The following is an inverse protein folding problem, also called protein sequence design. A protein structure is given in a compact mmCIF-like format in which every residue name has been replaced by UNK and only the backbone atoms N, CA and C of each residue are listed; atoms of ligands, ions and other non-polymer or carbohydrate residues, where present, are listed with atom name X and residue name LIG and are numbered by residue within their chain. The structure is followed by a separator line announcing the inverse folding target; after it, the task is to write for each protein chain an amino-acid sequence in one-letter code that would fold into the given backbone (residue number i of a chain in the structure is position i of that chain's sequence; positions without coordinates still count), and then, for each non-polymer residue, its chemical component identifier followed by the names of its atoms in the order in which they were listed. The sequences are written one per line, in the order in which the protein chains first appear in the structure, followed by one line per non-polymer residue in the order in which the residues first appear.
data_IF_756293665937
#
_entry.id   IF_756293665937
#
_cell.length_a   1.000
_cell.length_b   1.000
_cell.length_c   1.000
_cell.angle_alpha   90.00
_cell.angle_beta   90.00
_cell.angle_gamma   90.00
#
_symmetry.space_group_name_H-M   'P 1'
#
loop_
_entity.id
_entity.type
_entity.pdbx_description
1 polymer ?
#
# COMPACT_ATOMS: atom_id res chain seq x y z
N UNK A 1 59.69 -0.64 -62.06
CA UNK A 1 59.68 -1.96 -60.67
C UNK A 1 58.46 -1.66 -59.77
N UNK A 2 58.16 -2.78 -59.38
CA UNK A 2 56.41 -2.90 -59.37
C UNK A 2 55.46 -1.54 -57.97
N UNK A 3 55.03 -1.05 -58.46
CA UNK A 3 53.59 -0.54 -57.46
C UNK A 3 52.65 -1.52 -56.40
N UNK A 4 52.35 -0.74 -55.71
CA UNK A 4 51.06 -1.31 -54.71
C UNK A 4 51.14 -2.35 -54.02
N UNK A 5 52.21 -1.70 -52.33
CA UNK A 5 51.87 -2.35 -51.04
C UNK A 5 49.86 -1.63 -50.99
N UNK A 6 48.95 -2.91 -50.91
CA UNK A 6 47.62 -2.45 -49.82
C UNK A 6 47.36 -3.78 -49.02
N UNK A 7 46.51 -3.54 -48.29
CA UNK A 7 46.15 -4.11 -46.77
C UNK A 7 47.11 -3.38 -45.58
N UNK A 8 46.58 -3.58 -44.60
CA UNK A 8 45.23 -3.17 -43.67
C UNK A 8 45.30 -2.61 -42.30
N UNK A 9 44.10 -2.08 -42.08
CA UNK A 9 43.56 -1.53 -40.64
C UNK A 9 44.58 -1.28 -39.86
N UNK A 10 44.05 -0.38 -38.86
CA UNK A 10 42.95 -0.77 -37.48
C UNK A 10 43.00 1.41 -37.62
N UNK A 11 41.52 1.67 -37.12
CA UNK A 11 40.52 2.07 -36.24
C UNK A 11 40.30 1.57 -35.15
N UNK A 12 40.72 1.83 -34.07
CA UNK A 12 40.13 1.60 -32.80
C UNK A 12 39.40 3.02 -32.15
N UNK A 13 37.92 3.26 -33.16
CA UNK A 13 37.28 3.46 -32.29
C UNK A 13 36.74 2.75 -31.17
N UNK A 14 37.39 3.24 -30.06
CA UNK A 14 36.69 2.09 -29.11
C UNK A 14 35.24 3.67 -28.23
N UNK A 15 34.21 3.12 -29.33
CA UNK A 15 33.02 3.84 -28.55
C UNK A 15 32.67 2.32 -27.47
N UNK A 16 33.26 2.90 -26.31
CA UNK A 16 32.40 2.29 -25.01
C UNK A 16 30.90 1.98 -24.47
N UNK A 17 30.30 0.63 -25.40
CA UNK A 17 28.97 0.32 -25.18
C UNK A 17 28.95 0.32 -23.38
N UNK A 18 28.63 1.59 -23.09
CA UNK A 18 27.70 1.30 -21.33
C UNK A 18 26.55 0.15 -21.44
N UNK A 19 26.97 -0.44 -21.12
CA UNK A 19 25.81 -1.34 -20.46
C UNK A 19 24.87 -0.39 -19.39
N UNK A 20 23.69 -0.39 -20.18
CA UNK A 20 22.68 0.12 -19.29
C UNK A 20 22.54 -0.86 -18.79
N UNK A 21 22.69 -0.57 -17.26
CA UNK A 21 22.19 -0.95 -15.49
C UNK A 21 20.92 -0.73 -15.90
N UNK A 22 20.10 -1.51 -16.36
CA UNK A 22 19.08 -1.42 -15.86
C UNK A 22 18.97 -1.23 -14.62
N UNK A 23 19.17 -0.56 -13.63
CA UNK A 23 18.67 -0.31 -12.68
C UNK A 23 17.15 -0.64 -12.58
N UNK A 24 16.80 -1.97 -12.48
CA UNK A 24 15.16 -2.33 -11.34
C UNK A 24 15.27 -1.07 -10.49
N UNK A 25 14.66 -0.32 -11.06
CA UNK A 25 14.19 0.70 -10.18
C UNK A 25 13.31 -0.15 -9.16
N UNK A 26 13.23 -0.44 -8.01
CA UNK A 26 12.65 -0.64 -7.01
C UNK A 26 12.03 0.59 -6.86
N UNK A 27 11.00 0.42 -7.50
CA UNK A 27 9.50 1.02 -6.79
C UNK A 27 9.70 0.86 -5.17
N UNK A 28 10.25 2.32 -4.65
CA UNK A 28 10.25 2.27 -3.21
C UNK A 28 8.68 2.13 -2.80
N UNK A 29 8.38 0.65 -2.35
CA UNK A 29 6.90 0.70 -2.23
C UNK A 29 6.76 1.33 -0.71
N UNK A 30 5.51 1.61 -0.50
CA UNK A 30 5.34 2.57 0.57
C UNK A 30 5.67 1.79 1.91
N UNK A 31 6.67 1.92 2.71
CA UNK A 31 6.50 1.77 4.03
C UNK A 31 5.35 1.65 5.31
N UNK A 32 4.46 0.58 5.13
CA UNK A 32 3.14 0.99 6.32
C UNK A 32 4.24 1.59 7.44
N UNK A 33 5.17 0.90 7.72
CA UNK A 33 5.81 0.76 9.39
C UNK A 33 5.07 -0.33 10.36
N UNK A 34 4.38 -1.37 9.64
CA UNK A 34 3.33 -2.07 10.09
C UNK A 34 4.10 -3.76 10.78
N UNK A 35 5.49 -3.79 10.50
CA UNK A 35 6.64 -4.92 10.80
C UNK A 35 7.36 -4.80 12.32
N UNK A 36 7.57 -3.17 12.36
CA UNK A 36 9.01 -3.30 13.53
C UNK A 36 8.12 -2.09 15.01
N UNK A 37 8.04 -3.07 15.54
CA UNK A 37 7.83 -2.26 17.46
C UNK A 37 8.70 -1.73 18.01
N UNK A 38 10.14 -1.66 17.62
CA UNK A 38 11.65 -1.44 18.16
C UNK A 38 12.25 -0.03 18.36
N UNK A 39 11.39 0.91 17.07
CA UNK A 39 11.52 1.99 16.40
C UNK A 39 10.88 2.83 17.42
N UNK A 40 10.97 3.83 17.94
CA UNK A 40 10.82 4.88 18.46
C UNK A 40 8.98 5.60 17.58
N UNK A 41 9.47 5.49 16.54
CA UNK A 41 8.24 6.32 15.93
C UNK A 41 7.03 5.04 15.72
N UNK A 42 7.29 3.81 16.26
CA UNK A 42 6.05 2.60 16.27
C UNK A 42 5.07 2.87 17.66
N UNK A 43 5.57 3.75 18.42
CA UNK A 43 4.68 3.80 19.53
C UNK A 43 3.38 4.51 19.33
N UNK A 44 3.24 5.59 18.12
CA UNK A 44 2.08 5.92 17.34
C UNK A 44 0.85 4.98 17.09
N UNK A 45 1.32 3.77 15.82
CA UNK A 45 1.06 2.84 15.26
C UNK A 45 -0.11 1.65 16.28
N UNK A 46 0.45 1.46 17.65
CA UNK A 46 0.51 1.18 19.15
C UNK A 46 -0.83 1.71 19.91
N UNK A 47 -1.17 3.04 19.54
CA UNK A 47 -2.02 3.81 19.98
C UNK A 47 -3.27 3.68 19.38
N UNK A 48 -4.62 3.00 19.87
CA UNK A 48 -5.46 2.88 19.62
C UNK A 48 -6.13 4.56 18.58
N UNK A 49 -6.36 4.10 17.11
CA UNK A 49 -6.55 5.42 16.28
C UNK A 49 -8.36 5.67 16.63
N UNK A 50 -8.44 7.16 16.65
CA UNK A 50 -9.72 7.22 16.43
C UNK A 50 -10.27 7.76 15.20
N UNK A 51 -11.18 7.44 14.66
CA UNK A 51 -11.70 7.32 13.03
C UNK A 51 -13.15 8.35 13.41
N UNK A 52 -12.90 9.74 12.60
CA UNK A 52 -13.66 10.02 12.00
C UNK A 52 -14.45 10.43 11.05
N UNK A 53 -13.86 10.00 9.86
CA UNK A 53 -14.37 9.75 8.42
C UNK A 53 -14.26 8.66 8.27
N UNK A 54 -14.44 8.55 6.20
CA UNK A 54 -14.18 7.19 5.77
C UNK A 54 -13.04 7.07 5.96
N UNK A 55 -12.68 5.70 6.07
CA UNK A 55 -11.13 5.28 6.04
C UNK A 55 -11.37 4.08 6.10
N UNK A 56 -9.70 3.39 5.26
CA UNK A 56 -9.22 1.98 5.49
C UNK A 56 -8.25 2.02 6.27
N UNK A 57 -8.40 1.35 7.48
CA UNK A 57 -7.43 1.39 8.26
C UNK A 57 -6.89 -0.23 8.27
N UNK A 58 -5.61 0.20 7.69
CA UNK A 58 -4.81 -1.48 7.38
C UNK A 58 -3.89 -1.97 8.76
N UNK A 59 -4.30 -3.19 9.18
CA UNK A 59 -3.67 -3.34 10.84
C UNK A 59 -2.52 -4.34 10.69
N UNK A 60 -1.51 -4.76 11.28
CA UNK A 60 -0.61 -5.72 11.43
C UNK A 60 -0.53 -5.80 13.05
N UNK A 61 -0.87 -7.00 13.54
CA UNK A 61 -0.70 -7.11 14.70
C UNK A 61 0.30 -8.62 15.36
N UNK A 62 1.24 -8.05 14.96
CA UNK A 62 3.08 -8.93 15.11
C UNK A 62 3.23 -9.90 16.29
N UNK A 63 2.38 -9.33 17.46
CA UNK A 63 2.45 -9.79 18.67
C UNK A 63 1.56 -11.48 18.41
N UNK A 64 0.35 -10.70 17.11
CA UNK A 64 -0.61 -12.22 17.25
C UNK A 64 -0.07 -13.14 15.83
N UNK A 65 1.17 -12.74 15.38
CA UNK A 65 1.48 -13.52 14.32
C UNK A 65 2.22 -14.80 14.48
N UNK A 66 1.58 -15.99 14.40
CA UNK A 66 2.06 -17.06 14.13
C UNK A 66 2.68 -17.65 12.82
N UNK A 67 3.30 -17.04 11.60
CA UNK A 67 3.49 -17.02 10.73
C UNK A 67 4.98 -17.72 10.54
N UNK A 68 5.04 -17.94 9.97
CA UNK A 68 7.23 -18.49 9.72
C UNK A 68 7.71 -16.83 9.26
N UNK A 69 8.85 -16.54 9.73
CA UNK A 69 9.29 -15.14 8.84
C UNK A 69 9.57 -15.19 7.41
N UNK A 70 9.36 -15.98 6.60
CA UNK A 70 9.19 -16.09 4.92
C UNK A 70 7.83 -15.78 4.97
N UNK A 71 6.46 -16.04 5.21
CA UNK A 71 5.36 -15.90 4.97
C UNK A 71 5.01 -14.98 5.58
N UNK A 72 5.38 -14.50 7.09
CA UNK A 72 5.21 -13.17 7.04
C UNK A 72 5.66 -12.25 6.56
N UNK A 73 7.05 -12.23 5.69
CA UNK A 73 7.39 -11.72 5.15
C UNK A 73 6.61 -11.51 2.96
N UNK A 74 6.26 -12.66 2.91
CA UNK A 74 5.58 -12.63 1.38
C UNK A 74 4.06 -11.46 2.00
N UNK A 75 3.42 -11.86 2.73
CA UNK A 75 1.95 -11.51 3.15
C UNK A 75 1.96 -9.48 3.33
N UNK A 76 3.00 -9.71 4.41
CA UNK A 76 3.51 -7.46 4.07
C UNK A 76 3.74 -7.07 2.35
N UNK A 77 4.26 -7.88 1.87
CA UNK A 77 4.61 -7.42 0.67
C UNK A 77 3.64 -7.73 -0.35
N UNK A 78 2.99 -8.07 -0.43
CA UNK A 78 1.37 -8.43 -0.64
C UNK A 78 0.57 -7.37 -0.35
N UNK A 79 0.38 -7.39 0.58
CA UNK A 79 -0.47 -5.88 1.45
C UNK A 79 -0.08 -5.08 1.36
N UNK A 80 1.06 -4.52 1.07
CA UNK A 80 1.73 -3.43 0.85
C UNK A 80 1.66 -3.14 -0.76
N UNK A 81 1.34 -4.04 -1.25
CA UNK A 81 1.31 -4.14 -3.16
C UNK A 81 -0.10 -3.58 -3.37
N UNK A 82 -1.18 -4.24 -2.52
CA UNK A 82 -2.33 -4.02 -2.72
C UNK A 82 -2.95 -2.56 -2.14
N UNK A 83 -2.04 -2.63 -1.28
CA UNK A 83 -2.63 -1.33 -0.09
C UNK A 83 -1.80 -0.06 -1.58
N UNK A 84 -0.69 0.01 -1.70
CA UNK A 84 -0.39 0.86 -3.26
C UNK A 84 -1.14 0.84 -4.49
N UNK A 85 -1.82 -0.08 -4.73
CA UNK A 85 -2.35 0.04 -5.91
C UNK A 85 -4.09 0.93 -5.73
N UNK A 86 -4.02 0.99 -4.40
CA UNK A 86 -5.89 1.42 -4.08
C UNK A 86 -5.59 2.80 -3.81
N UNK A 87 -4.16 3.32 -3.84
CA UNK A 87 -3.93 5.20 -3.19
C UNK A 87 -4.49 6.10 -3.61
N UNK A 88 -4.77 6.03 -5.15
CA UNK A 88 -5.19 6.53 -6.00
C UNK A 88 -6.85 7.11 -5.83
N UNK A 89 -7.42 5.84 -5.90
CA UNK A 89 -8.76 5.84 -5.59
C UNK A 89 -8.75 6.50 -4.63
N UNK A 90 -8.52 5.87 -3.34
CA UNK A 90 -8.53 6.92 -2.27
C UNK A 90 -8.38 7.84 -1.37
N UNK A 91 -7.74 8.48 -2.14
CA UNK A 91 -7.33 9.74 -2.60
C UNK A 91 -8.33 10.40 -3.50
N UNK A 92 -8.65 9.90 -4.30
CA UNK A 92 -9.75 10.76 -5.33
C UNK A 92 -11.16 10.88 -4.41
N UNK A 93 -11.28 10.08 -3.58
CA UNK A 93 -12.78 9.87 -2.45
C UNK A 93 -12.40 10.33 -1.45
N UNK A 94 -11.30 11.35 -1.09
CA UNK A 94 -10.95 11.66 0.33
C UNK A 94 -10.97 10.42 1.30
N UNK A 95 -10.92 9.23 1.02
CA UNK A 95 -11.09 8.15 2.02
C UNK A 95 -9.39 8.01 2.62
N UNK A 96 -9.41 7.90 4.05
CA UNK A 96 -8.23 8.01 4.43
C UNK A 96 -7.58 6.56 4.75
N UNK A 97 -6.26 6.52 4.21
CA UNK A 97 -5.54 5.36 4.09
C UNK A 97 -4.75 5.33 5.73
N UNK A 98 -4.68 4.22 7.26
CA UNK A 98 -4.62 4.85 8.14
C UNK A 98 -4.09 3.36 8.68
N UNK A 99 -2.29 3.25 8.82
CA UNK A 99 -2.09 1.85 9.29
C UNK A 99 -1.72 1.70 10.91
N UNK A 100 -1.85 0.59 11.73
CA UNK A 100 -2.22 0.62 12.70
C UNK A 100 -1.42 -0.81 13.65
N UNK A 101 -0.88 -0.67 14.38
CA UNK A 101 0.02 -2.16 15.14
C UNK A 101 -1.40 -2.26 17.14
N UNK A 102 -2.34 -1.39 16.35
CA UNK A 102 -3.17 -1.53 17.59
C UNK A 102 -4.30 -2.77 17.60
N UNK A 103 -4.55 -3.32 18.54
CA UNK A 103 -5.21 -4.40 19.09
C UNK A 103 -7.10 -3.80 18.51
N UNK A 104 -7.08 -2.77 18.63
CA UNK A 104 -8.57 -1.83 18.84
C UNK A 104 -8.22 -0.26 18.13
N UNK A 105 -9.20 0.27 17.40
CA UNK A 105 -9.79 0.99 16.57
C UNK A 105 -11.21 1.65 16.99
N UNK A 106 -10.87 3.13 17.44
CA UNK A 106 -12.31 3.32 17.97
C UNK A 106 -13.13 4.20 16.63
N UNK A 107 -14.06 4.57 16.48
CA UNK A 107 -14.98 4.90 15.80
C UNK A 107 -15.44 5.90 16.35
N UNK A 108 -15.17 7.21 15.86
CA UNK A 108 -16.13 8.49 16.46
C UNK A 108 -17.47 8.56 16.62
N UNK A 109 -18.19 8.58 17.39
CA UNK A 109 -19.37 8.95 17.24
C UNK A 109 -20.28 10.14 17.88
N UNK A 110 -21.67 10.70 17.16
CA UNK A 110 -22.02 11.56 17.84
C UNK A 110 -21.78 11.69 19.80
N UNK A 111 -21.90 12.89 20.21
CA UNK A 111 -21.97 13.29 21.69
C UNK A 111 -20.36 13.05 22.25
N UNK A 112 -19.24 12.93 21.27
CA UNK A 112 -17.75 12.95 21.62
C UNK A 112 -17.94 10.75 22.15
N UNK A 113 -18.94 10.16 21.69
CA UNK A 113 -18.50 8.55 22.11
C UNK A 113 -17.74 7.68 21.53
N UNK A 114 -16.94 7.27 21.59
CA UNK A 114 -16.28 5.96 20.52
C UNK A 114 -16.96 4.74 20.90
N UNK A 115 -17.04 3.89 19.35
CA UNK A 115 -17.41 2.55 19.44
C UNK A 115 -15.60 2.12 19.33
N UNK A 116 -15.47 0.95 20.10
CA UNK A 116 -14.20 0.18 19.92
C UNK A 116 -14.53 -1.05 18.60
N UNK A 117 -13.70 -0.88 18.00
CA UNK A 117 -13.78 -2.10 16.80
C UNK A 117 -12.07 -3.06 17.46
N UNK A 118 -12.45 -3.77 17.37
CA UNK A 118 -11.77 -5.12 18.08
C UNK A 118 -10.60 -5.67 16.58
N UNK A 119 -9.52 -5.73 16.51
CA UNK A 119 -8.88 -6.22 15.22
C UNK A 119 -8.03 -7.53 15.53
N UNK A 120 -7.86 -7.66 16.98
CA UNK A 120 -6.95 -9.24 17.44
C UNK A 120 -8.22 -10.51 17.51
N UNK A 121 -7.81 -11.19 17.23
CA UNK A 121 -8.77 -12.45 17.36
C UNK A 121 -8.90 -13.01 15.95
N UNK A 122 -9.05 -12.45 15.43
CA UNK A 122 -9.11 -12.59 13.92
C UNK A 122 -8.45 -13.75 13.15
N UNK A 123 -8.98 -14.59 12.14
CA UNK A 123 -7.90 -15.98 11.15
C UNK A 123 -6.77 -15.20 10.77
N UNK A 124 -6.36 -14.25 10.83
CA UNK A 124 -4.89 -13.27 10.00
C UNK A 124 -4.86 -12.00 11.23
N UNK A 125 -3.87 -12.09 11.59
CA UNK A 125 -3.66 -11.18 12.36
C UNK A 125 -3.08 -9.66 11.45
N UNK A 126 -3.32 -9.57 10.22
CA UNK A 126 -3.18 -8.22 9.58
C UNK A 126 -4.30 -8.43 8.52
N UNK A 127 -4.54 -7.33 7.96
CA UNK A 127 -5.65 -6.94 6.55
C UNK A 127 -5.88 -5.63 6.94
N UNK A 128 -7.19 -5.55 6.40
CA UNK A 128 -8.28 -3.99 6.46
C UNK A 128 -9.26 -4.26 7.55
N UNK A 129 -9.34 -2.94 7.44
CA UNK A 129 -10.90 -2.50 8.27
C UNK A 129 -11.40 -1.28 7.31
N UNK A 130 -12.67 -1.53 6.40
CA UNK A 130 -13.36 -0.71 6.49
C UNK A 130 -14.43 0.33 6.96
N UNK A 131 -14.07 1.53 7.08
CA UNK A 131 -14.87 2.50 7.90
C UNK A 131 -15.19 3.27 7.58
N UNK A 132 -16.79 4.03 7.65
CA UNK A 132 -17.44 4.84 7.60
C UNK A 132 -18.22 4.93 8.88
N UNK A 133 -18.29 6.55 9.36
CA UNK A 133 -18.34 6.54 10.69
C UNK A 133 -20.39 6.53 10.46
N UNK A 134 -21.00 5.72 10.75
CA UNK A 134 -22.49 5.99 10.78
C UNK A 134 -23.13 4.57 10.31
N UNK A 135 -21.96 3.89 9.58
CA UNK A 135 -22.27 2.79 8.77
C UNK A 135 -21.75 1.06 9.69
N UNK A 136 -22.59 0.24 9.62
CA UNK A 136 -21.44 -1.00 9.50
C UNK A 136 -19.88 -0.90 9.61
N UNK A 137 -18.93 -1.72 10.15
CA UNK A 137 -17.59 -1.54 10.09
C UNK A 137 -17.42 -3.01 8.51
N UNK A 138 -16.51 -3.10 7.89
CA UNK A 138 -15.93 -4.41 6.97
C UNK A 138 -14.91 -4.91 7.52
N UNK A 139 -14.72 -6.10 8.33
CA UNK A 139 -13.03 -6.34 8.60
C UNK A 139 -13.03 -7.41 7.27
N UNK A 140 -11.65 -7.26 6.82
CA UNK A 140 -11.07 -7.76 5.56
C UNK A 140 -9.78 -8.66 6.03
N UNK A 141 -10.10 -10.06 6.32
CA UNK A 141 -8.81 -10.84 6.92
C UNK A 141 -7.49 -11.55 5.95
N UNK A 142 -6.47 -10.91 6.27
CA UNK A 142 -5.18 -11.55 5.32
C UNK A 142 -5.04 -10.71 4.00
N UNK A 143 -4.37 -11.64 3.05
CA UNK A 143 -3.42 -10.67 2.05
C UNK A 143 -4.75 -10.43 0.89
N UNK A 144 -5.24 -9.61 0.19
CA UNK A 144 -5.99 -9.47 -1.01
C UNK A 144 -5.14 -9.06 -2.12
N UNK A 145 -5.20 -9.11 -3.43
CA UNK A 145 -4.80 -9.15 -4.68
C UNK A 145 -5.62 -7.29 -5.08
N UNK A 146 -4.68 -6.61 -5.22
CA UNK A 146 -5.67 -5.23 -6.00
C UNK A 146 -6.82 -5.49 -6.15
N UNK A 147 -6.85 -5.67 -7.51
CA UNK A 147 -8.68 -5.86 -7.42
C UNK A 147 -9.11 -5.75 -6.64
N UNK A 148 -9.19 -7.51 -5.89
CA UNK A 148 -10.10 -7.58 -5.12
C UNK A 148 -10.45 -6.63 -4.02
N UNK A 149 -9.10 -6.28 -3.39
CA UNK A 149 -9.29 -4.82 -2.62
C UNK A 149 -9.82 -3.87 -3.14
N UNK A 150 -9.52 -3.62 -4.28
CA UNK A 150 -10.75 -2.21 -5.16
C UNK A 150 -12.04 -2.76 -5.00
N UNK A 151 -12.39 -3.91 -5.19
CA UNK A 151 -13.91 -4.44 -5.28
C UNK A 151 -14.61 -4.39 -4.52
N UNK A 152 -13.82 -4.85 -3.23
CA UNK A 152 -14.66 -4.61 -1.40
C UNK A 152 -14.50 -3.10 -1.41
N UNK A 153 -13.58 -2.25 -1.38
CA UNK A 153 -13.37 -0.77 -1.42
C UNK A 153 -14.96 0.00 -2.44
N UNK A 154 -14.99 -0.65 -3.55
CA UNK A 154 -16.08 0.11 -4.42
C UNK A 154 -17.39 -0.63 -3.54
N UNK A 155 -17.69 -1.62 -3.09
CA UNK A 155 -18.90 -2.15 -2.67
C UNK A 155 -19.28 -1.64 -1.12
N UNK A 156 -17.98 -1.40 -0.24
CA UNK A 156 -17.99 -0.80 0.75
C UNK A 156 -18.57 0.66 1.16
N UNK A 157 -17.82 1.38 -0.02
CA UNK A 157 -17.64 3.22 0.22
C UNK A 157 -18.76 3.63 -1.01
N UNK A 158 -19.74 2.90 -2.52
CA UNK A 158 -20.39 2.71 -3.01
C UNK A 158 -19.93 3.74 -4.01
N UNK A 159 -18.57 3.03 -4.36
CA UNK A 159 -17.23 4.17 -5.05
C UNK A 159 -17.59 3.53 -6.89
N UNK A 160 -18.12 4.41 -7.87
CA UNK A 160 -18.38 4.09 -9.41
C UNK A 160 -16.78 3.27 -9.66
N UNK A 161 -17.18 3.24 -10.89
CA UNK A 161 -16.14 1.60 -10.69
C UNK A 161 -15.39 2.64 -12.16
N UNK A 162 -15.93 3.87 -12.51
CA UNK A 162 -14.89 4.58 -13.60
C UNK A 162 -14.52 5.68 -12.29
N UNK A 163 -12.96 5.74 -12.23
CA UNK A 163 -12.41 6.40 -11.28
C UNK A 163 -11.74 7.58 -12.60
N UNK A 164 -12.12 8.00 -13.64
CA UNK A 164 -11.99 9.03 -14.17
C UNK A 164 -12.93 10.37 -14.17
N UNK A 165 -13.18 10.75 -12.64
CA UNK A 165 -13.40 12.17 -12.38
C UNK A 165 -13.09 12.98 -13.17
N UNK A 166 -13.56 13.85 -14.14
CA UNK A 166 -12.89 14.39 -15.33
C UNK A 166 -11.97 15.54 -14.79
N UNK A 167 -10.83 15.59 -14.79
CA UNK A 167 -10.34 16.79 -14.98
C UNK A 167 -10.82 18.19 -15.39
N UNK A 168 -10.91 19.41 -14.20
CA UNK A 168 -11.96 20.02 -14.59
C UNK A 168 -11.09 21.34 -15.89
N UNK A 169 -12.43 21.19 -16.86
CA UNK A 169 -11.71 21.67 -18.66
C UNK A 169 -11.57 23.03 -17.77
N UNK A 170 -10.87 23.97 -18.61
CA UNK A 170 -10.10 25.07 -17.91
C UNK A 170 -10.57 25.70 -19.51
N UNK A 171 -11.60 26.21 -19.99
CA UNK A 171 -11.65 26.98 -20.72
C UNK A 171 -11.07 28.32 -20.56
N UNK A 172 -9.96 28.34 -21.78
CA UNK A 172 -9.60 29.98 -21.69
C UNK A 172 -9.95 30.26 -23.05
#
# INVERSE_FOLDING_TARGET
MKLRALLVLVLTLGCRGHPASRSEATAERPDLGLRDPKDSADSVLKTPRVISGPSVVVFWLAEADTLNPEDAAAAYDELSAATEGVLDALTAFDIKLLPTNSETVYVALPNHKRRPILVSGLDYPFGYVLIEPGSPERLLTGVYAEGELMDELRAYFDLPEDTTRAKPKVTT
#
